data_IF_232057940958
#
_entry.id   IF_232057940958
#
_cell.length_a   1.000
_cell.length_b   1.000
_cell.length_c   1.000
_cell.angle_alpha   90.00
_cell.angle_beta   90.00
_cell.angle_gamma   90.00
#
_symmetry.space_group_name_H-M   'P 1'
#
loop_
_entity.id
_entity.type
_entity.pdbx_description
1 polymer ?
#
# COMPACT_ATOMS: atom_id res chain seq x y z
N UNK A 1 -12.63 1.71 -4.98
CA UNK A 1 -12.87 1.55 -6.26
C UNK A 1 -12.43 0.53 -7.24
N UNK A 2 -11.16 -0.38 -6.99
CA UNK A 2 -10.96 -1.16 -7.98
C UNK A 2 -11.72 -2.46 -7.49
N UNK A 3 -11.79 -3.02 -6.24
CA UNK A 3 -12.09 -4.34 -6.00
C UNK A 3 -13.91 -4.16 -6.33
N UNK A 4 -14.49 -2.92 -6.17
CA UNK A 4 -16.02 -2.79 -6.33
C UNK A 4 -16.61 -3.36 -7.46
N UNK A 5 -15.50 -2.38 -8.97
CA UNK A 5 -16.03 -2.19 -10.16
C UNK A 5 -15.28 -4.27 -10.66
N UNK A 6 -14.51 -4.42 -9.52
CA UNK A 6 -14.24 -5.92 -10.23
C UNK A 6 -15.49 -6.62 -10.09
N UNK A 7 -15.93 -6.67 -8.68
CA UNK A 7 -17.23 -7.10 -8.40
C UNK A 7 -18.48 -7.15 -9.61
N UNK A 8 -18.37 -5.41 -9.32
CA UNK A 8 -19.76 -4.99 -10.16
C UNK A 8 -19.75 -5.74 -11.78
N UNK A 9 -18.17 -5.68 -12.48
CA UNK A 9 -17.92 -6.70 -13.79
C UNK A 9 -18.16 -8.26 -13.41
N UNK A 10 -17.93 -8.93 -12.69
CA UNK A 10 -18.53 -10.25 -12.77
C UNK A 10 -19.88 -10.76 -12.58
N UNK A 11 -20.74 -9.62 -11.16
CA UNK A 11 -21.94 -9.44 -11.99
C UNK A 11 -22.73 -9.44 -12.75
N UNK A 12 -22.21 -8.34 -13.76
CA UNK A 12 -22.79 -8.19 -14.72
C UNK A 12 -22.50 -8.99 -15.81
N UNK A 13 -21.28 -9.62 -15.72
CA UNK A 13 -21.11 -10.74 -16.88
C UNK A 13 -21.68 -12.28 -16.38
N UNK A 14 -22.41 -12.65 -15.58
CA UNK A 14 -22.86 -13.10 -14.88
C UNK A 14 -24.12 -13.94 -15.26
N UNK A 15 -24.66 -12.43 -15.04
CA UNK A 15 -26.40 -11.58 -15.72
C UNK A 15 -26.20 -12.10 -17.19
N UNK A 16 -25.56 -11.35 -18.09
CA UNK A 16 -25.88 -10.71 -18.76
C UNK A 16 -25.24 -12.32 -19.81
N UNK A 17 -26.65 -12.65 -21.10
CA UNK A 17 -26.14 -13.46 -22.26
C UNK A 17 -25.58 -13.17 -23.30
N UNK A 18 -25.61 -12.32 -23.71
CA UNK A 18 -25.41 -11.25 -24.83
C UNK A 18 -24.21 -10.76 -24.76
N UNK A 19 -23.89 -9.73 -23.94
CA UNK A 19 -23.29 -8.55 -23.97
C UNK A 19 -22.16 -8.67 -22.69
N UNK A 20 -21.16 -9.40 -22.81
CA UNK A 20 -19.71 -9.23 -21.46
C UNK A 20 -19.08 -8.00 -21.49
N UNK A 21 -18.76 -7.33 -20.28
CA UNK A 21 -17.56 -6.92 -20.15
C UNK A 21 -16.50 -6.81 -20.44
N UNK A 22 -15.46 -6.37 -21.49
CA UNK A 22 -14.23 -6.92 -21.53
C UNK A 22 -13.45 -6.21 -20.49
N UNK A 23 -11.92 -6.27 -20.29
CA UNK A 23 -11.04 -6.08 -19.42
C UNK A 23 -10.95 -4.66 -20.02
N UNK A 24 -10.38 -4.23 -21.12
CA UNK A 24 -10.32 -3.08 -21.93
C UNK A 24 -11.49 -2.05 -21.54
N UNK A 25 -12.48 -2.41 -21.35
CA UNK A 25 -13.49 -1.56 -20.72
C UNK A 25 -13.48 -0.96 -19.25
N UNK A 26 -13.20 -2.62 -18.50
CA UNK A 26 -12.84 -1.94 -16.92
C UNK A 26 -11.55 -1.36 -16.67
N UNK A 27 -10.57 -1.06 -17.94
CA UNK A 27 -9.73 -0.50 -16.91
C UNK A 27 -9.98 1.35 -17.64
N UNK A 28 -11.00 1.61 -18.68
CA UNK A 28 -11.24 2.34 -19.32
C UNK A 28 -12.12 3.43 -18.11
N UNK A 29 -13.09 2.39 -17.28
CA UNK A 29 -13.86 2.81 -16.38
C UNK A 29 -12.67 3.13 -14.75
N UNK A 30 -11.72 2.68 -14.82
CA UNK A 30 -10.56 2.60 -13.68
C UNK A 30 -10.03 3.98 -13.96
N UNK A 31 -9.51 4.28 -14.97
CA UNK A 31 -8.67 4.97 -15.06
C UNK A 31 -9.76 6.86 -14.73
N UNK A 32 -10.96 6.90 -15.11
CA UNK A 32 -11.88 7.85 -14.94
C UNK A 32 -12.15 7.96 -13.34
N UNK A 33 -11.86 6.68 -12.21
CA UNK A 33 -12.28 6.79 -11.41
C UNK A 33 -11.02 7.28 -10.49
N UNK A 34 -9.84 7.30 -11.05
CA UNK A 34 -8.80 7.61 -9.94
C UNK A 34 -7.35 7.10 -10.89
N UNK A 35 -6.48 8.24 -10.76
CA UNK A 35 -5.26 7.54 -10.73
C UNK A 35 -4.36 6.30 -10.38
N UNK A 36 -5.12 5.72 -8.99
CA UNK A 36 -4.43 5.09 -8.67
C UNK A 36 -5.24 3.61 -8.78
N UNK A 37 -6.30 3.84 -9.38
CA UNK A 37 -7.11 2.52 -9.43
C UNK A 37 -6.85 1.57 -10.69
N UNK A 38 -6.54 1.58 -11.83
CA UNK A 38 -5.97 0.94 -12.45
C UNK A 38 -4.43 -0.05 -11.82
N UNK A 39 -3.92 0.49 -11.51
CA UNK A 39 -2.95 0.13 -10.36
C UNK A 39 -2.89 -1.24 -9.26
N UNK A 40 -4.54 -0.60 -8.40
CA UNK A 40 -5.23 -1.43 -7.91
C UNK A 40 -6.04 -2.56 -8.42
N UNK A 41 -6.42 -2.53 -9.95
CA UNK A 41 -7.05 -3.61 -10.56
C UNK A 41 -5.72 -4.80 -10.90
N UNK A 42 -4.06 -4.40 -11.29
CA UNK A 42 -3.20 -5.23 -11.48
C UNK A 42 -3.35 -6.47 -10.34
N UNK A 43 -3.42 -5.81 -8.67
CA UNK A 43 -2.95 -6.54 -7.66
C UNK A 43 -1.71 -6.92 -7.57
N UNK A 44 -0.82 -6.38 -7.88
CA UNK A 44 0.46 -7.14 -8.30
C UNK A 44 1.55 -5.67 -7.83
N UNK A 45 2.80 -6.34 -7.52
CA UNK A 45 3.93 -5.22 -7.42
C UNK A 45 4.29 -4.42 -8.65
N UNK A 46 4.26 -3.37 -8.56
CA UNK A 46 4.15 -2.40 -9.97
C UNK A 46 4.81 -1.21 -9.51
N UNK A 47 5.44 -0.55 -10.61
CA UNK A 47 6.15 0.46 -10.42
C UNK A 47 5.07 1.49 -11.17
N UNK A 48 4.92 2.83 -10.77
CA UNK A 48 3.80 3.55 -11.64
C UNK A 48 4.50 5.26 -11.99
N UNK A 49 4.38 5.53 -13.06
CA UNK A 49 5.13 6.72 -13.27
C UNK A 49 3.99 7.61 -14.16
N UNK A 50 4.61 9.14 -14.06
CA UNK A 50 3.62 9.78 -14.64
C UNK A 50 1.97 10.16 -13.66
N UNK A 51 1.11 10.50 -14.22
CA UNK A 51 -0.11 10.72 -13.43
C UNK A 51 -1.09 9.13 -13.34
N UNK A 52 -0.11 8.02 -13.13
CA UNK A 52 -0.56 6.59 -12.93
C UNK A 52 -0.89 5.79 -14.08
N UNK A 53 -0.62 6.30 -15.64
CA UNK A 53 -1.09 5.97 -16.59
C UNK A 53 -0.05 4.88 -16.69
N UNK A 54 1.32 5.34 -16.52
CA UNK A 54 2.59 3.97 -16.81
C UNK A 54 2.72 3.34 -16.09
N UNK A 55 1.99 2.11 -15.78
CA UNK A 55 2.04 0.83 -15.31
C UNK A 55 3.53 -0.12 -15.58
N UNK A 56 4.52 -0.66 -15.07
CA UNK A 56 5.38 -1.48 -14.99
C UNK A 56 5.50 -2.33 -13.95
N UNK A 57 5.23 -3.49 -14.04
CA UNK A 57 5.26 -5.01 -13.41
C UNK A 57 7.11 -4.71 -12.72
N UNK A 58 7.12 -5.22 -11.48
CA UNK A 58 8.40 -5.36 -11.00
C UNK A 58 8.08 -7.11 -10.25
N UNK A 59 9.08 -7.50 -10.00
CA UNK A 59 9.47 -8.62 -9.28
C UNK A 59 9.97 -8.62 -7.76
N UNK A 60 8.95 -8.42 -6.94
CA UNK A 60 9.57 -8.09 -6.03
C UNK A 60 9.46 -9.81 -4.95
N UNK A 61 10.46 -10.32 -4.39
CA UNK A 61 10.29 -11.21 -3.76
C UNK A 61 8.93 -11.22 -2.82
N UNK A 62 7.94 -12.37 -3.36
CA UNK A 62 7.06 -12.64 -2.16
C UNK A 62 7.25 -12.86 -0.86
N UNK A 63 8.02 -13.61 -0.25
CA UNK A 63 8.44 -14.07 0.79
C UNK A 63 8.27 -12.74 2.30
N UNK A 64 7.80 -12.21 2.02
CA UNK A 64 7.71 -10.99 3.03
C UNK A 64 6.61 -10.50 4.00
N UNK A 65 6.77 -10.17 5.26
CA UNK A 65 5.37 -10.22 5.89
C UNK A 65 5.70 -8.45 5.97
N UNK A 66 4.19 -7.73 6.11
CA UNK A 66 4.33 -6.91 5.82
C UNK A 66 3.18 -6.74 7.33
N UNK A 67 3.87 -5.58 8.34
CA UNK A 67 3.01 -4.80 9.27
C UNK A 67 2.49 -3.31 9.11
N UNK A 68 1.01 -3.06 8.91
CA UNK A 68 0.88 -1.75 8.88
C UNK A 68 0.32 -1.26 9.95
N UNK A 69 0.73 -0.06 10.35
CA UNK A 69 0.13 0.89 11.62
C UNK A 69 -0.46 2.18 11.40
N UNK A 70 -1.70 2.17 11.23
CA UNK A 70 -2.31 4.00 11.34
C UNK A 70 -2.48 4.25 12.81
N UNK A 71 -1.60 5.12 12.83
CA UNK A 71 -1.95 6.07 14.38
C UNK A 71 -3.49 6.68 14.37
N UNK A 72 -4.85 5.85 13.43
CA UNK A 72 -5.80 6.71 13.75
C UNK A 72 -6.20 8.45 12.93
N UNK A 73 -4.95 8.99 12.78
CA UNK A 73 -5.36 10.31 12.11
C UNK A 73 -5.61 10.29 11.08
N UNK A 74 -6.40 11.09 10.40
CA UNK A 74 -7.16 11.52 9.27
C UNK A 74 -5.98 12.58 8.75
N UNK A 75 -5.08 12.64 7.92
CA UNK A 75 -4.18 13.37 6.88
C UNK A 75 -4.84 13.75 5.64
N UNK A 76 -5.04 14.85 5.31
CA UNK A 76 -5.67 15.24 4.28
C UNK A 76 -4.70 15.16 3.09
N UNK A 77 -4.73 14.31 2.22
CA UNK A 77 -3.90 14.52 0.97
C UNK A 77 -3.56 15.76 0.45
N UNK A 78 -4.41 17.00 0.49
CA UNK A 78 -4.51 17.84 -0.07
C UNK A 78 -3.32 18.84 0.87
N UNK A 79 -3.77 18.84 1.91
CA UNK A 79 -2.83 19.42 2.80
C UNK A 79 -1.66 19.10 3.24
N UNK A 80 -1.25 17.85 2.87
CA UNK A 80 -0.13 17.38 2.84
C UNK A 80 0.89 17.89 2.23
N UNK A 81 0.13 17.50 0.81
CA UNK A 81 0.66 18.64 -0.40
C UNK A 81 0.71 19.58 -0.69
N UNK A 82 0.37 20.83 0.06
CA UNK A 82 0.40 22.13 0.32
C UNK A 82 1.36 22.36 1.29
N UNK A 83 1.92 21.30 1.93
CA UNK A 83 3.32 22.08 3.05
C UNK A 83 4.42 21.11 1.72
N UNK A 84 4.09 20.46 0.80
CA UNK A 84 5.26 19.90 0.67
C UNK A 84 6.15 21.35 -0.28
N UNK A 85 7.36 21.40 0.02
CA UNK A 85 8.62 21.77 -0.69
C UNK A 85 9.25 21.93 -1.59
N UNK A 86 9.56 20.73 -1.78
CA UNK A 86 10.44 20.23 -3.12
C UNK A 86 10.38 18.57 -3.47
N UNK A 87 10.78 18.31 -4.65
CA UNK A 87 11.00 16.90 -5.01
C UNK A 87 12.49 17.36 -4.42
N UNK A 88 12.73 16.18 -3.61
CA UNK A 88 14.33 16.33 -3.23
C UNK A 88 15.00 14.72 -4.52
N UNK A 89 15.51 15.72 -5.28
CA UNK A 89 16.01 14.67 -6.63
C UNK A 89 17.22 14.17 -5.95
N UNK A 90 17.92 14.79 -4.79
CA UNK A 90 19.58 14.21 -4.50
C UNK A 90 19.18 13.88 -3.28
N UNK A 91 18.14 12.69 -2.84
CA UNK A 91 18.53 12.11 -1.75
C UNK A 91 19.68 11.15 -1.34
N UNK A 92 20.36 11.64 -0.76
CA UNK A 92 21.61 11.12 -0.15
C UNK A 92 21.46 9.66 -0.02
N UNK A 93 22.14 8.37 -1.02
CA UNK A 93 22.23 7.25 -0.67
C UNK A 93 22.24 6.38 0.47
N UNK A 94 22.76 7.14 1.84
CA UNK A 94 22.56 6.47 3.28
C UNK A 94 21.41 6.65 3.57
N UNK A 95 20.68 7.56 3.16
CA UNK A 95 19.13 7.84 3.56
C UNK A 95 18.22 7.14 2.83
N UNK A 96 18.49 6.01 1.64
CA UNK A 96 17.91 5.09 0.60
C UNK A 96 17.92 3.36 1.71
N UNK A 97 16.29 3.20 2.07
CA UNK A 97 16.24 2.05 2.33
C UNK A 97 15.99 0.98 1.05
N UNK A 98 16.47 -0.11 0.73
CA UNK A 98 16.39 -1.00 -0.14
C UNK A 98 15.53 -2.13 0.08
N UNK A 99 14.53 -2.72 -0.73
CA UNK A 99 13.74 -3.84 -0.86
C UNK A 99 14.17 -4.40 -2.20
N UNK A 100 15.63 -5.20 -2.15
CA UNK A 100 16.35 -6.39 -3.47
C UNK A 100 16.69 -4.30 -3.97
N UNK A 101 16.16 -4.48 -5.83
CA UNK A 101 16.79 -3.34 -6.32
C UNK A 101 15.96 -1.83 -6.47
N UNK A 102 14.81 -2.19 -5.33
CA UNK A 102 13.78 -1.15 -4.87
C UNK A 102 14.16 -0.01 -3.84
N UNK A 103 14.48 1.06 -3.99
CA UNK A 103 14.79 1.95 -3.10
C UNK A 103 13.12 2.44 -2.78
N UNK A 104 13.20 2.35 -1.06
CA UNK A 104 11.98 3.03 -0.75
C UNK A 104 12.36 4.33 0.15
N UNK A 105 11.46 4.80 -0.97
CA UNK A 105 11.88 6.82 -0.14
C UNK A 105 10.23 7.10 -0.15
N UNK A 106 9.53 8.31 0.58
CA UNK A 106 8.57 9.03 0.56
C UNK A 106 8.65 10.63 0.67
N UNK A 107 8.68 10.98 -0.46
CA UNK A 107 9.15 12.79 -0.30
C UNK A 107 8.10 13.47 0.61
N UNK A 108 6.75 12.70 0.55
CA UNK A 108 5.57 13.41 1.44
C UNK A 108 5.97 13.21 2.73
N UNK A 109 6.87 12.54 3.54
CA UNK A 109 6.88 11.61 4.30
C UNK A 109 7.41 13.23 5.78
N UNK A 110 8.27 14.69 5.11
CA UNK A 110 8.59 15.97 5.89
C UNK A 110 7.11 16.37 6.31
N UNK A 111 6.41 16.36 5.33
CA UNK A 111 5.07 17.08 5.37
C UNK A 111 4.14 16.61 6.10
N UNK A 112 4.30 15.37 6.37
CA UNK A 112 2.94 14.53 6.84
C UNK A 112 3.61 14.62 8.31
N UNK A 113 4.42 14.34 8.63
CA UNK A 113 5.88 14.57 10.17
C UNK A 113 4.97 15.68 10.70
N UNK A 114 4.82 16.73 9.99
CA UNK A 114 4.85 18.20 10.20
C UNK A 114 3.41 18.24 10.89
N UNK A 115 2.67 17.84 10.14
CA UNK A 115 1.08 17.81 9.89
C UNK A 115 0.60 16.69 11.24
N UNK A 116 1.58 15.42 11.88
CA UNK A 116 0.36 14.63 12.56
C UNK A 116 2.41 13.91 13.16
N UNK A 117 2.89 14.46 14.07
CA UNK A 117 3.84 14.37 14.87
C UNK A 117 3.97 12.21 15.24
N UNK A 118 2.93 11.52 15.20
CA UNK A 118 2.67 10.34 15.91
C UNK A 118 3.19 9.28 14.39
N UNK A 119 3.23 9.67 13.46
CA UNK A 119 3.98 9.53 12.37
C UNK A 119 5.54 8.66 12.67
N UNK A 120 6.25 10.19 12.81
CA UNK A 120 7.48 10.11 13.38
C UNK A 120 7.86 9.16 14.19
N UNK A 121 6.93 8.97 15.97
CA UNK A 121 6.94 8.25 16.55
C UNK A 121 6.42 6.96 16.29
N UNK A 122 5.78 6.36 15.26
CA UNK A 122 5.60 4.88 14.94
C UNK A 122 6.84 4.95 14.27
N UNK A 123 7.06 5.12 13.18
CA UNK A 123 8.78 5.16 12.49
C UNK A 123 9.72 5.09 13.28
N UNK A 124 9.95 5.52 14.43
CA UNK A 124 11.45 5.90 15.24
C UNK A 124 11.03 4.06 16.37
N UNK A 125 9.94 3.60 16.47
CA UNK A 125 10.08 2.37 16.83
C UNK A 125 9.89 1.31 15.92
N UNK A 126 9.66 1.59 14.79
CA UNK A 126 9.68 0.52 13.66
C UNK A 126 10.98 0.57 13.87
N UNK A 127 12.17 1.48 13.33
CA UNK A 127 13.40 1.44 12.71
C UNK A 127 14.18 0.90 14.20
N UNK A 128 13.67 0.28 15.08
CA UNK A 128 14.38 0.01 16.44
C UNK A 128 14.26 -1.51 16.47
N UNK A 129 12.86 -2.03 15.59
CA UNK A 129 13.25 -3.17 15.65
C UNK A 129 13.92 -4.17 15.52
N UNK A 130 14.57 -5.45 15.99
CA UNK A 130 15.39 -6.15 15.05
C UNK A 130 14.74 -6.87 13.98
N UNK A 131 15.52 -7.00 13.37
CA UNK A 131 15.45 -7.94 11.96
C UNK A 131 14.34 -7.08 10.68
N UNK A 132 13.95 -5.99 11.49
CA UNK A 132 13.16 -4.91 10.33
C UNK A 132 13.88 -5.09 8.85
N UNK A 133 13.89 -5.41 7.72
CA UNK A 133 14.15 -5.15 6.63
C UNK A 133 13.96 -3.77 6.02
N UNK A 134 12.84 -3.25 5.87
CA UNK A 134 12.67 -1.73 5.73
C UNK A 134 11.40 -1.73 6.11
N UNK A 135 11.04 0.24 6.73
CA UNK A 135 9.82 0.75 7.45
C UNK A 135 9.84 2.32 6.23
N UNK A 136 8.53 2.50 6.84
CA UNK A 136 8.63 3.79 5.35
C UNK A 136 6.92 4.38 6.06
N UNK A 137 6.33 5.32 5.45
CA UNK A 137 5.26 5.72 5.37
C UNK A 137 4.64 5.36 4.29
N UNK A 138 3.61 5.10 3.69
CA UNK A 138 2.37 5.21 2.41
C UNK A 138 1.74 5.78 2.27
N UNK A 139 1.94 6.18 0.63
CA UNK A 139 0.96 8.17 0.09
C UNK A 139 1.53 8.79 0.43
N UNK A 140 0.68 9.31 1.05
CA UNK A 140 0.69 10.90 1.58
C UNK A 140 0.28 10.50 3.18
N UNK A 141 0.01 9.53 3.71
CA UNK A 141 0.12 9.44 4.93
C UNK A 141 -1.21 8.88 5.69
N UNK A 142 -2.08 8.62 7.06
CA UNK A 142 -0.97 8.52 7.85
C UNK A 142 -0.39 6.95 8.08
N UNK A 143 -1.13 6.03 7.32
CA UNK A 143 -0.47 4.66 7.75
C UNK A 143 1.07 4.49 7.53
N UNK A 144 2.23 3.53 8.68
CA UNK A 144 3.35 3.67 8.46
C UNK A 144 3.29 1.80 7.98
N UNK A 145 4.32 1.62 7.73
CA UNK A 145 4.78 -0.09 7.20
C UNK A 145 6.39 -0.35 7.62
N UNK A 146 5.99 -1.53 8.22
CA UNK A 146 7.51 -1.92 8.47
C UNK A 146 7.10 -3.59 7.77
N UNK A 147 8.38 -4.15 6.93
CA UNK A 147 8.60 -5.32 6.03
C UNK A 147 9.72 -6.42 6.95
N UNK A 148 9.38 -7.81 7.16
CA UNK A 148 9.81 -8.67 7.67
C UNK A 148 9.89 -10.01 6.77
N UNK A 149 11.15 -10.74 7.35
CA UNK A 149 11.26 -12.01 6.47
C UNK A 149 10.39 -13.18 7.29
N UNK A 150 10.32 -12.81 8.28
CA UNK A 150 9.73 -13.43 9.47
C UNK A 150 8.05 -13.61 10.55
N UNK A 151 7.00 -13.83 10.13
CA UNK A 151 5.85 -13.55 10.96
C UNK A 151 6.36 -13.18 12.99
N UNK A 152 7.46 -14.25 12.71
CA UNK A 152 7.47 -14.14 14.73
C UNK A 152 8.12 -12.49 15.03
N UNK A 153 9.29 -11.91 14.15
CA UNK A 153 9.05 -10.93 14.88
C UNK A 153 8.40 -9.45 14.45
N UNK A 154 7.40 -9.98 14.38
CA UNK A 154 6.06 -8.60 14.09
C UNK A 154 5.31 -9.20 15.62
N UNK A 155 4.93 -10.42 15.71
CA UNK A 155 4.03 -10.75 16.97
C UNK A 155 4.15 -9.76 18.46
N UNK A 156 5.64 -9.59 18.90
CA UNK A 156 6.07 -8.58 19.65
C UNK A 156 5.46 -6.97 19.48
N UNK A 157 5.79 -7.00 18.16
CA UNK A 157 5.05 -5.38 17.71
C UNK A 157 4.02 -5.18 17.71
N UNK A 158 2.91 -5.80 17.81
CA UNK A 158 1.77 -6.12 17.34
C UNK A 158 0.92 -5.50 18.71
N UNK A 159 1.33 -6.33 19.84
CA UNK A 159 1.16 -5.86 21.25
C UNK A 159 1.17 -4.59 21.47
N UNK A 160 2.24 -3.73 21.37
CA UNK A 160 2.83 -2.78 21.42
C UNK A 160 2.14 -1.61 20.83
N UNK A 161 1.25 -1.88 20.03
CA UNK A 161 0.22 -0.89 18.50
C UNK A 161 -0.77 -0.69 19.23
N UNK A 162 -1.46 -2.01 19.76
CA UNK A 162 -2.96 -2.55 19.58
C UNK A 162 -3.58 -1.46 20.32
N UNK A 163 -3.62 -1.13 21.60
CA UNK A 163 -4.45 -0.04 22.29
C UNK A 163 -4.53 1.08 21.76
N UNK A 164 -3.62 1.97 20.68
CA UNK A 164 -4.15 3.01 20.34
C UNK A 164 -3.77 3.31 18.90
N UNK A 165 -3.79 2.30 18.47
CA UNK A 165 -3.24 2.21 16.21
C UNK A 165 -4.37 1.41 16.18
N UNK A 166 -4.59 1.37 14.48
CA UNK A 166 -5.45 0.74 13.85
C UNK A 166 -4.11 -0.31 12.95
N UNK A 167 -3.97 -1.27 13.62
CA UNK A 167 -2.91 -2.43 13.10
C UNK A 167 -3.58 -3.62 12.09
N UNK A 168 -2.63 -4.22 11.66
CA UNK A 168 -2.72 -5.35 10.90
C UNK A 168 -1.51 -5.44 9.87
N UNK A 169 -1.42 -7.30 10.27
CA UNK A 169 -0.10 -7.52 9.46
C UNK A 169 -0.54 -8.70 8.77
N UNK A 170 0.45 -9.37 7.65
CA UNK A 170 0.14 -10.45 6.89
C UNK A 170 1.46 -10.40 5.68
N UNK A 171 0.82 -11.31 4.88
CA UNK A 171 1.41 -11.74 3.76
C UNK A 171 0.56 -10.90 2.14
N UNK A 172 0.90 -10.39 1.60
CA UNK A 172 0.98 -9.47 0.38
C UNK A 172 1.25 -10.56 -0.89
N UNK A 173 -0.28 -11.37 -1.25
CA UNK A 173 -0.09 -12.44 -2.17
C UNK A 173 -0.25 -11.25 -3.63
N UNK A 174 0.20 -11.88 -4.58
CA UNK A 174 -0.29 -11.40 -6.12
C UNK A 174 -1.35 -11.91 -6.81
N UNK A 175 -2.77 -11.35 -6.35
CA UNK A 175 -4.01 -11.66 -6.90
C UNK A 175 -3.87 -11.67 -8.52
N UNK A 176 -4.42 -12.30 -9.62
CA UNK A 176 -4.69 -11.53 -10.79
C UNK A 176 -6.10 -11.46 -10.24
N UNK A 177 -6.20 -10.59 -11.60
CA UNK A 177 -8.10 -10.06 -11.76
C UNK A 177 -8.69 -11.50 -11.99
N UNK A 178 -8.02 -12.68 -12.87
CA UNK A 178 -8.77 -13.96 -13.06
C UNK A 178 -8.68 -14.89 -11.83
N UNK A 179 -8.29 -14.75 -10.83
CA UNK A 179 -8.37 -15.83 -9.56
C UNK A 179 -8.86 -14.63 -8.46
N UNK A 180 -10.05 -14.29 -8.74
CA UNK A 180 -10.74 -13.88 -7.20
C UNK A 180 -11.66 -14.86 -6.80
N UNK A 181 -11.00 -16.29 -6.12
CA UNK A 181 -11.60 -16.64 -5.21
C UNK A 181 -12.04 -15.93 -3.84
N UNK A 182 -13.11 -15.95 -3.86
CA UNK A 182 -13.60 -15.15 -2.70
C UNK A 182 -13.87 -16.69 -1.40
N UNK A 183 -12.76 -16.99 -0.85
CA UNK A 183 -13.21 -17.44 0.39
C UNK A 183 -11.61 -17.01 1.49
N UNK A 184 -12.03 -17.04 2.32
CA UNK A 184 -11.21 -16.86 3.56
C UNK A 184 -10.39 -15.29 4.01
N UNK A 185 -11.26 -14.24 3.71
CA UNK A 185 -10.37 -12.97 4.36
C UNK A 185 -11.24 -12.53 5.48
N UNK A 186 -12.06 -13.48 6.04
CA UNK A 186 -12.81 -13.16 7.25
C UNK A 186 -12.80 -14.40 8.30
N UNK A 187 -11.33 -15.04 8.08
CA UNK A 187 -11.28 -16.37 9.55
C UNK A 187 -10.15 -15.50 10.40
N UNK A 188 -9.77 -14.93 10.28
CA UNK A 188 -8.75 -14.20 11.21
C UNK A 188 -9.07 -12.66 12.25
N UNK A 189 -10.48 -12.89 12.21
CA UNK A 189 -10.76 -12.08 13.59
C UNK A 189 -11.90 -12.97 14.35
N UNK A 190 -10.86 -12.61 15.45
CA UNK A 190 -11.81 -13.29 16.72
C UNK A 190 -10.44 -14.30 17.23
#
# INVERSE_FOLDING_TARGET
AAATIILLRKLFNGESKTKKMSISNLYKIANKLGSDVPACLESKSLKISSYGNKIKRIKLSNNYYYLLVNPNIQLSTKQVFSHFSCFSHDIPKNKKIYLGDVSIYNSLLSSAISLAPQIHTILSVLKKLPNIIACGMSGSGSTCFGIFKDLKNILPVYNYFEDSNFIWYGRVKDYSVNRVRCSKMLENKF
#
